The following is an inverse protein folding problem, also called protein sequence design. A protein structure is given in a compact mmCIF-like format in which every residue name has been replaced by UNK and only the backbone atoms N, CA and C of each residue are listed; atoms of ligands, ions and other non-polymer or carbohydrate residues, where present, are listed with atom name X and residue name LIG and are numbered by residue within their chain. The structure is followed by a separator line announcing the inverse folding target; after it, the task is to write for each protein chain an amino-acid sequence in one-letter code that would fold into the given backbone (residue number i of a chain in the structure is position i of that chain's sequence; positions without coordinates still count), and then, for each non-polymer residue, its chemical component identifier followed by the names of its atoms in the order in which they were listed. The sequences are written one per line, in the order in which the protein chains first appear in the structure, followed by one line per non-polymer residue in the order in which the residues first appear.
data_IF_874214591950
#
_entry.id   IF_874214591950
#
_cell.length_a   1.000
_cell.length_b   1.000
_cell.length_c   1.000
_cell.angle_alpha   90.00
_cell.angle_beta   90.00
_cell.angle_gamma   90.00
#
_symmetry.space_group_name_H-M   'P 1'
#
loop_
_entity.id
_entity.type
_entity.pdbx_description
1 polymer ?
#
# COMPACT_ATOMS: atom_id res chain seq x y z
N UNK A 1 2.58 -15.26 28.27
CA UNK A 1 2.56 -15.34 26.75
C UNK A 1 3.34 -14.16 26.64
N UNK A 2 4.52 -13.80 26.67
CA UNK A 2 5.52 -12.78 26.63
C UNK A 2 5.23 -11.83 25.79
N UNK A 3 4.87 -10.24 25.70
CA UNK A 3 4.57 -9.20 24.99
C UNK A 3 6.02 -8.37 24.79
N UNK A 4 7.33 -9.41 24.67
CA UNK A 4 8.15 -8.74 24.25
C UNK A 4 8.28 -8.20 23.29
N UNK A 5 8.45 -6.91 22.71
CA UNK A 5 9.03 -6.28 21.34
C UNK A 5 8.33 -6.44 20.05
N UNK A 6 6.99 -6.05 19.85
CA UNK A 6 6.15 -6.28 19.06
C UNK A 6 7.06 -5.39 18.10
N UNK A 7 7.54 -5.13 16.72
CA UNK A 7 8.00 -4.60 16.36
C UNK A 7 7.04 -3.01 16.09
N UNK A 8 6.97 -2.08 16.23
CA UNK A 8 6.12 -0.67 15.62
C UNK A 8 5.75 -0.13 14.54
N UNK A 9 5.06 -0.14 14.01
CA UNK A 9 4.91 0.20 12.86
C UNK A 9 3.82 1.56 12.96
N UNK A 10 4.54 2.62 11.96
CA UNK A 10 3.48 4.07 11.44
C UNK A 10 2.89 4.01 10.84
N UNK A 11 1.69 4.15 10.67
CA UNK A 11 0.64 4.48 9.14
C UNK A 11 0.08 5.95 9.14
N UNK A 12 0.62 6.44 7.80
CA UNK A 12 -0.23 7.78 7.35
C UNK A 12 -0.72 6.92 6.75
N UNK A 13 -2.46 8.00 6.71
CA UNK A 13 -3.64 7.65 6.04
C UNK A 13 -4.33 6.51 6.58
N UNK A 14 -5.38 6.95 7.10
CA UNK A 14 -6.02 5.51 7.41
C UNK A 14 -7.38 5.35 6.68
N UNK A 15 -7.25 5.46 5.65
CA UNK A 15 -8.79 5.42 4.28
C UNK A 15 -8.84 4.19 4.41
N UNK A 16 -9.49 3.78 2.95
CA UNK A 16 -9.71 2.26 2.51
C UNK A 16 -8.45 1.61 2.68
N UNK A 17 -7.47 2.01 1.89
CA UNK A 17 -5.94 1.07 1.84
C UNK A 17 -5.28 1.16 3.28
N UNK A 18 -5.15 1.84 4.04
CA UNK A 18 -4.39 1.85 5.28
C UNK A 18 -5.05 1.54 6.40
N UNK A 19 -6.58 1.81 6.58
CA UNK A 19 -6.98 0.81 7.55
C UNK A 19 -6.98 -0.35 7.38
N UNK A 20 -7.02 -1.27 6.00
CA UNK A 20 -7.10 -2.24 6.14
C UNK A 20 -5.37 -3.38 5.71
N UNK A 21 -4.19 -1.91 6.10
CA UNK A 21 -2.89 -2.49 6.39
C UNK A 21 -2.93 -2.54 8.00
N UNK A 22 -3.78 -1.50 8.19
CA UNK A 22 -3.56 -1.17 9.78
C UNK A 22 -4.30 -2.92 10.37
N UNK A 23 -5.57 -3.16 10.03
CA UNK A 23 -5.84 -4.52 10.46
C UNK A 23 -5.57 -5.97 10.35
N UNK A 24 -4.66 -5.95 9.61
CA UNK A 24 -3.36 -7.03 8.63
C UNK A 24 -2.52 -7.17 9.98
N UNK A 25 -2.07 -5.76 10.17
CA UNK A 25 -0.86 -5.69 11.09
C UNK A 25 -1.11 -5.93 12.05
N UNK A 26 -1.94 -5.79 12.61
CA UNK A 26 -2.63 -5.86 14.45
C UNK A 26 -2.65 -6.94 14.55
N UNK A 27 -3.88 -7.73 13.36
CA UNK A 27 -3.44 -9.46 13.50
C UNK A 27 -2.65 -10.45 13.39
N UNK A 28 -1.58 -9.48 12.89
CA UNK A 28 0.27 -10.75 12.51
C UNK A 28 0.85 -9.99 14.34
N UNK A 29 0.59 -9.38 14.91
CA UNK A 29 1.10 -9.25 15.98
C UNK A 29 1.73 -7.84 16.51
N UNK A 30 1.93 -6.91 15.09
CA UNK A 30 2.52 -5.45 15.45
C UNK A 30 2.06 -4.64 16.47
N UNK A 31 2.54 -3.57 17.09
CA UNK A 31 2.13 -2.17 17.58
C UNK A 31 1.68 -1.47 16.19
N UNK A 32 0.75 -0.82 15.92
CA UNK A 32 0.30 0.00 15.20
C UNK A 32 0.00 1.54 15.75
N UNK A 33 0.49 2.20 15.23
CA UNK A 33 0.47 3.83 15.25
C UNK A 33 0.04 4.76 14.34
N UNK A 34 -1.06 5.06 14.16
CA UNK A 34 -1.74 5.79 13.28
C UNK A 34 -1.91 7.58 12.83
N UNK A 35 -1.69 8.48 11.78
CA UNK A 35 -2.27 9.13 11.65
C UNK A 35 -2.96 9.49 10.51
N UNK A 36 -4.47 10.27 10.48
CA UNK A 36 -5.01 10.67 9.54
C UNK A 36 -5.88 12.02 9.58
N UNK A 37 -6.15 12.94 8.98
CA UNK A 37 -6.46 14.37 9.27
C UNK A 37 -8.15 13.85 9.52
N UNK A 38 -8.44 12.91 9.15
CA UNK A 38 -10.33 12.36 9.12
C UNK A 38 -10.36 11.74 10.79
N UNK A 39 -11.02 12.91 11.17
CA UNK A 39 -11.09 12.24 13.12
C UNK A 39 -12.52 10.77 12.59
N UNK A 40 -12.92 10.65 11.42
CA UNK A 40 -13.90 9.49 11.44
C UNK A 40 -13.34 8.14 11.20
N UNK A 41 -11.78 8.38 9.91
CA UNK A 41 -10.81 7.51 9.83
C UNK A 41 -10.11 6.79 11.34
N UNK A 42 -9.49 8.24 12.07
CA UNK A 42 -9.09 7.78 13.41
C UNK A 42 -9.84 7.25 13.98
N UNK A 43 -11.08 6.83 14.14
CA UNK A 43 -12.30 6.42 15.19
C UNK A 43 -11.86 5.10 14.46
N UNK A 44 -11.90 4.53 13.86
CA UNK A 44 -12.35 3.56 13.03
C UNK A 44 -10.71 2.48 13.43
N UNK A 45 -9.84 3.46 12.92
CA UNK A 45 -8.44 2.74 13.53
C UNK A 45 -8.73 2.35 15.13
N UNK A 46 -8.82 3.02 15.48
CA UNK A 46 -9.13 3.06 17.33
C UNK A 46 -10.13 2.03 17.65
N UNK A 47 -10.84 1.52 16.89
CA UNK A 47 -11.73 -0.02 17.06
C UNK A 47 -10.87 -1.38 16.76
N UNK A 48 -10.43 -0.62 15.73
CA UNK A 48 -9.31 -2.09 15.07
C UNK A 48 -8.11 -2.81 15.80
N UNK A 49 -7.53 -1.74 16.85
CA UNK A 49 -7.16 -1.68 18.16
C UNK A 49 -5.64 -0.59 17.59
N UNK A 50 -5.82 -0.05 16.88
CA UNK A 50 -4.36 1.14 16.48
C UNK A 50 -4.50 2.18 17.77
N UNK A 51 -3.51 2.24 17.76
CA UNK A 51 -2.83 3.52 18.79
C UNK A 51 -3.12 5.12 17.67
N UNK A 52 -3.28 5.77 17.83
CA UNK A 52 -4.33 6.69 17.06
C UNK A 52 -3.45 8.20 17.77
N UNK A 53 -2.24 8.74 17.09
CA UNK A 53 -1.78 9.86 17.14
C UNK A 53 -2.42 11.22 16.78
N UNK A 54 -2.30 12.68 17.72
CA UNK A 54 -2.32 13.67 17.15
C UNK A 54 -2.06 13.98 15.73
N UNK A 55 -0.68 13.95 15.45
CA UNK A 55 0.07 14.43 14.46
C UNK A 55 0.98 12.99 13.90
N UNK A 56 1.38 13.53 12.26
CA UNK A 56 2.21 12.62 12.05
C UNK A 56 3.61 12.99 11.99
N UNK A 57 3.81 13.45 13.06
CA UNK A 57 5.41 13.83 13.38
C UNK A 57 5.41 13.19 14.98
N UNK A 58 4.66 12.64 15.61
CA UNK A 58 4.11 12.36 16.79
C UNK A 58 4.34 10.54 16.24
N UNK A 59 4.47 10.04 15.22
CA UNK A 59 4.64 8.69 14.55
C UNK A 59 6.01 8.29 15.00
N UNK A 60 6.80 9.36 14.57
CA UNK A 60 8.21 9.26 14.62
C UNK A 60 9.06 9.03 16.33
N UNK A 61 7.76 9.58 17.23
CA UNK A 61 8.57 8.90 18.77
C UNK A 61 8.30 7.14 18.78
N UNK A 62 7.07 6.60 17.74
CA UNK A 62 6.90 5.51 18.48
C UNK A 62 7.54 4.39 17.10
N UNK A 63 7.89 4.56 16.15
CA UNK A 63 8.31 3.88 14.79
C UNK A 63 9.11 5.11 14.00
N UNK A 64 10.35 4.04 13.58
CA UNK A 64 10.98 4.39 12.28
C UNK A 64 10.60 3.66 11.24
N UNK A 65 9.65 2.90 11.08
CA UNK A 65 9.12 1.51 9.87
C UNK A 65 7.82 2.55 9.87
N UNK A 66 7.70 3.48 8.85
CA UNK A 66 6.38 3.82 8.48
C UNK A 66 5.94 3.46 7.11
N UNK A 67 4.58 3.62 6.92
CA UNK A 67 4.06 3.25 5.68
C UNK A 67 2.71 4.37 5.54
N UNK A 68 2.62 4.83 4.31
CA UNK A 68 1.93 6.44 3.51
C UNK A 68 0.65 5.39 2.54
N UNK A 69 -0.30 5.93 2.93
CA UNK A 69 -1.39 5.41 2.07
C UNK A 69 -2.51 6.55 1.61
N UNK A 70 -1.92 7.34 0.83
CA UNK A 70 -2.64 8.92 0.71
C UNK A 70 -3.36 9.11 -0.54
N UNK A 71 -4.30 10.27 -0.43
CA UNK A 71 -5.27 10.04 -1.22
C UNK A 71 -4.91 11.02 -2.57
N UNK A 72 -3.72 11.59 -2.64
CA UNK A 72 -3.14 12.42 -3.59
C UNK A 72 -1.76 13.03 -3.53
N UNK A 73 -1.08 13.18 -4.35
CA UNK A 73 0.15 14.30 -4.30
C UNK A 73 0.57 15.47 -3.20
N UNK A 74 -0.62 15.96 -3.34
CA UNK A 74 -0.53 16.98 -2.24
C UNK A 74 -1.17 16.76 -0.57
N UNK A 75 -1.52 15.81 -0.70
CA UNK A 75 -1.35 15.06 0.49
C UNK A 75 0.04 14.25 1.01
N UNK A 76 0.77 13.90 -0.01
CA UNK A 76 2.15 12.99 0.48
C UNK A 76 3.02 14.33 0.80
N UNK A 77 3.12 15.28 -0.54
CA UNK A 77 3.97 16.67 -0.41
C UNK A 77 3.54 17.08 1.43
N UNK A 78 2.54 17.48 1.80
CA UNK A 78 2.51 18.24 3.10
C UNK A 78 3.06 17.14 4.01
N UNK A 79 2.43 15.86 3.88
CA UNK A 79 3.29 15.06 5.12
C UNK A 79 4.57 15.36 5.03
N UNK A 80 5.12 14.81 3.72
CA UNK A 80 6.81 15.19 3.63
C UNK A 80 7.44 16.24 4.41
N UNK A 81 6.48 17.58 3.71
CA UNK A 81 6.76 18.51 4.49
C UNK A 81 6.82 18.72 6.43
N UNK A 82 5.83 18.35 6.54
CA UNK A 82 5.42 18.00 8.11
C UNK A 82 6.67 17.31 8.96
N UNK A 83 7.05 15.91 8.30
CA UNK A 83 8.30 15.42 8.89
C UNK A 83 9.57 15.75 8.91
N UNK A 84 9.59 16.65 7.46
CA UNK A 84 11.01 17.41 7.52
C UNK A 84 11.48 18.46 8.10
N UNK A 85 10.37 19.25 8.61
CA UNK A 85 10.39 20.35 9.16
C UNK A 85 10.47 20.22 10.66
N UNK A 86 9.38 18.50 11.25
CA UNK A 86 9.94 18.27 12.71
C UNK A 86 11.18 17.94 12.97
N UNK A 87 11.74 17.46 12.24
CA UNK A 87 13.42 16.67 11.81
C UNK A 87 14.28 17.79 12.20
N UNK A 88 14.04 18.51 11.32
CA UNK A 88 14.81 19.73 11.00
C UNK A 88 14.62 20.94 12.55
N UNK A 89 13.38 21.32 13.41
CA UNK A 89 13.30 21.80 14.11
C UNK A 89 13.70 21.12 15.82
N UNK A 90 13.89 19.52 15.70
CA UNK A 90 14.67 18.70 16.50
C UNK A 90 16.08 19.19 16.68
N UNK A 91 16.82 19.87 17.70
CA UNK A 91 18.11 20.08 17.85
C UNK A 91 19.13 18.85 17.16
N UNK A 92 19.94 19.90 16.27
CA UNK A 92 21.00 18.33 15.85
C UNK A 92 21.60 17.46 16.82
N UNK A 93 20.88 15.98 17.19
CA UNK A 93 21.86 14.82 17.54
C UNK A 93 20.90 14.01 19.08
N UNK A 94 19.53 14.23 18.82
CA UNK A 94 19.34 13.10 19.00
C UNK A 94 18.99 12.19 18.00
N UNK A 95 20.31 11.53 18.15
CA UNK A 95 20.30 10.36 16.37
C UNK A 95 19.01 9.42 16.73
N UNK A 96 18.23 9.59 15.85
CA UNK A 96 17.28 8.22 15.94
C UNK A 96 17.84 7.34 16.18
N UNK A 97 18.05 6.14 17.03
CA UNK A 97 19.00 4.77 17.34
C UNK A 97 19.34 4.10 16.22
N UNK A 98 18.11 4.09 15.21
CA UNK A 98 17.66 3.73 13.39
C UNK A 98 17.58 4.09 12.42
N UNK A 99 17.88 4.33 11.46
CA UNK A 99 17.45 5.16 10.28
C UNK A 99 16.04 4.95 9.84
N UNK A 100 15.05 6.19 10.15
CA UNK A 100 14.00 6.49 9.77
C UNK A 100 13.37 5.76 7.96
N UNK A 101 12.42 4.70 8.40
CA UNK A 101 12.13 4.64 6.36
C UNK A 101 10.66 4.75 6.28
N UNK A 102 10.46 5.34 5.29
CA UNK A 102 9.22 5.76 4.84
C UNK A 102 8.59 4.76 3.62
N UNK A 103 7.73 4.25 3.65
CA UNK A 103 7.23 3.28 1.88
C UNK A 103 5.77 3.63 2.12
N UNK A 104 5.87 4.42 0.65
CA UNK A 104 5.03 5.15 0.25
C UNK A 104 4.66 4.08 -0.72
N UNK A 105 2.92 3.61 -0.29
CA UNK A 105 2.16 2.83 -1.08
C UNK A 105 1.56 3.36 -1.80
N UNK A 106 1.17 4.79 -2.43
CA UNK A 106 0.01 5.00 -3.11
C UNK A 106 0.42 5.50 -4.40
N UNK A 107 -0.41 5.58 -5.75
CA UNK A 107 -0.34 5.63 -6.54
C UNK A 107 -0.24 6.67 -7.38
N UNK A 108 1.13 7.00 -7.26
CA UNK A 108 1.66 8.88 -7.54
C UNK A 108 2.45 8.95 -8.93
N UNK A 109 2.39 10.31 -8.90
CA UNK A 109 3.41 10.58 -10.26
C UNK A 109 5.05 10.26 -9.35
N UNK A 110 5.86 9.76 -10.59
CA UNK A 110 7.36 9.39 -10.35
C UNK A 110 8.06 10.27 -9.93
N UNK A 111 7.43 11.32 -10.49
CA UNK A 111 8.50 12.79 -10.51
C UNK A 111 8.23 13.11 -9.19
N UNK A 112 7.19 13.35 -8.65
CA UNK A 112 6.78 13.69 -7.36
C UNK A 112 7.40 12.84 -6.64
N UNK A 113 7.36 11.60 -6.35
CA UNK A 113 7.83 10.38 -5.26
C UNK A 113 9.55 11.21 -5.07
N UNK A 114 10.22 10.88 -7.00
CA UNK A 114 11.56 11.25 -6.43
C UNK A 114 12.36 12.76 -6.34
N UNK A 115 11.11 13.93 -6.27
CA UNK A 115 11.48 15.31 -5.53
C UNK A 115 11.23 14.66 -4.40
N UNK A 116 10.26 14.20 -3.49
CA UNK A 116 10.18 13.82 -2.08
C UNK A 116 11.23 12.90 -1.71
N UNK A 117 11.76 11.83 -2.27
CA UNK A 117 13.02 11.03 -1.72
C UNK A 117 14.35 12.20 -1.30
N UNK A 118 14.37 12.97 -2.83
CA UNK A 118 15.63 13.97 -2.20
C UNK A 118 15.73 15.02 -1.28
N UNK A 119 14.18 15.37 -0.82
CA UNK A 119 14.34 16.57 -0.15
C UNK A 119 14.05 15.52 1.75
N UNK A 120 13.12 14.51 1.25
CA UNK A 120 13.23 13.74 2.78
C UNK A 120 14.61 12.72 3.21
N UNK A 121 15.83 12.28 1.69
CA UNK A 121 16.96 12.31 2.53
C UNK A 121 17.74 13.15 3.12
N UNK A 122 17.33 14.73 2.92
CA UNK A 122 18.32 15.41 3.07
C UNK A 122 17.75 15.71 5.21
N UNK A 123 16.72 15.33 5.35
CA UNK A 123 15.96 15.06 6.87
C UNK A 123 16.67 13.53 7.10
N UNK A 124 17.28 12.92 6.96
CA UNK A 124 17.43 11.44 7.15
C UNK A 124 16.53 10.34 7.04
N UNK A 125 15.70 11.03 6.56
CA UNK A 125 14.70 9.38 6.11
C UNK A 125 14.69 8.90 4.34
N UNK A 126 15.18 7.40 4.88
CA UNK A 126 14.65 6.66 3.66
C UNK A 126 13.48 6.60 2.79
N UNK A 127 12.99 6.80 2.01
CA UNK A 127 12.03 6.83 1.67
C UNK A 127 11.98 5.39 0.34
N UNK A 128 11.09 4.55 0.17
CA UNK A 128 10.66 3.62 -0.55
C UNK A 128 9.42 3.94 -1.70
N UNK A 129 9.51 3.36 -2.70
CA UNK A 129 8.40 3.30 -3.70
C UNK A 129 7.96 1.73 -3.75
N UNK A 130 6.94 1.78 -2.81
CA UNK A 130 6.52 0.58 -2.62
C UNK A 130 4.64 0.56 -2.72
N UNK A 131 4.51 0.92 -4.14
CA UNK A 131 2.86 0.79 -4.59
C UNK A 131 2.18 -1.05 -4.66
N UNK A 132 0.96 -1.27 -4.50
CA UNK A 132 0.41 -2.00 -4.31
C UNK A 132 -0.78 -2.67 -5.08
N UNK A 133 -0.32 -3.63 -5.45
CA UNK A 133 -0.80 -4.85 -6.44
C UNK A 133 -2.45 -5.32 -6.07
N UNK A 134 -3.50 -4.76 -6.23
CA UNK A 134 -4.79 -5.47 -5.17
C UNK A 134 -5.69 -4.21 -5.01
N UNK A 135 -6.58 -4.82 -4.81
CA UNK A 135 -8.18 -3.45 -4.21
C UNK A 135 -8.16 -3.68 -2.81
N UNK A 136 -8.79 -2.74 -2.03
CA UNK A 136 -9.06 -2.52 -0.98
C UNK A 136 -9.61 -3.78 -0.11
N UNK A 137 -10.68 -4.80 -0.88
CA UNK A 137 -11.26 -5.78 -0.53
C UNK A 137 -10.30 -6.74 -0.62
N UNK A 138 -9.10 -7.05 -1.25
CA UNK A 138 -8.03 -7.70 -1.16
C UNK A 138 -7.48 -7.44 -0.04
N UNK A 139 -6.98 -6.11 -0.22
CA UNK A 139 -5.97 -5.95 1.15
C UNK A 139 -6.78 -6.38 2.24
N UNK A 140 -7.99 -6.26 2.57
CA UNK A 140 -8.09 -6.42 4.02
C UNK A 140 -8.29 -8.23 4.39
N UNK A 141 -8.18 -8.81 3.21
CA UNK A 141 -7.49 -9.97 3.33
C UNK A 141 -5.98 -10.99 3.47
N UNK A 142 -5.26 -9.66 3.27
CA UNK A 142 -3.50 -9.94 3.09
C UNK A 142 -3.22 -10.04 1.51
N UNK A 143 -4.96 -10.51 0.64
CA UNK A 143 -4.26 -10.92 -0.91
C UNK A 143 -3.49 -9.49 -1.81
N UNK A 144 -2.50 -9.12 -1.18
CA UNK A 144 -1.92 -8.15 -2.47
C UNK A 144 -0.34 -7.96 -2.39
N UNK A 145 -0.26 -7.56 -3.52
CA UNK A 145 1.13 -7.32 -3.91
C UNK A 145 1.85 -6.53 -3.49
N UNK A 146 3.32 -6.35 -2.62
CA UNK A 146 4.16 -5.61 -2.59
C UNK A 146 5.29 -5.07 -3.85
N UNK A 147 5.13 -3.69 -4.51
CA UNK A 147 5.89 -3.57 -5.48
C UNK A 147 7.04 -2.84 -4.96
N UNK A 148 8.07 -3.20 -3.47
CA UNK A 148 8.85 -2.63 -3.25
C UNK A 148 10.48 -1.78 -4.07
N UNK A 149 10.94 -0.67 -3.88
CA UNK A 149 11.94 -0.14 -4.99
C UNK A 149 12.37 1.09 -4.28
N UNK A 150 13.66 0.74 -4.16
CA UNK A 150 14.70 1.71 -3.44
C UNK A 150 16.35 1.50 -2.56
N UNK A 151 16.73 1.72 -1.49
CA UNK A 151 17.48 1.01 -1.32
C UNK A 151 17.69 -0.35 -0.73
N UNK A 152 18.30 -1.61 -0.68
CA UNK A 152 18.75 -2.57 -0.57
C UNK A 152 18.22 -2.95 0.57
N UNK A 153 19.00 -2.09 1.76
CA UNK A 153 18.94 -2.37 3.16
C UNK A 153 17.50 -1.77 3.83
N UNK A 154 17.15 -0.67 3.32
CA UNK A 154 15.88 -0.28 3.39
C UNK A 154 14.37 -1.30 3.23
N UNK A 155 14.74 -1.72 2.06
CA UNK A 155 13.92 -2.82 1.68
C UNK A 155 13.75 -4.26 2.66
N UNK A 156 14.85 -4.22 3.22
CA UNK A 156 15.22 -5.83 3.88
C UNK A 156 14.29 -5.35 5.06
N UNK A 157 14.68 -3.78 5.36
CA UNK A 157 14.48 -3.98 6.89
C UNK A 157 12.53 -3.50 7.01
N UNK A 158 12.30 -3.44 5.63
CA UNK A 158 10.43 -3.63 5.75
C UNK A 158 9.82 -4.80 5.39
N UNK A 159 10.67 -5.68 4.69
CA UNK A 159 10.25 -7.06 4.41
C UNK A 159 9.11 -7.51 5.76
N UNK A 160 9.79 -7.72 6.77
CA UNK A 160 8.81 -7.99 8.04
C UNK A 160 7.59 -7.42 7.78
N UNK A 161 7.26 -6.39 7.94
CA UNK A 161 6.42 -5.02 7.61
C UNK A 161 5.72 -5.93 6.67
N UNK A 162 5.74 -5.45 5.42
CA UNK A 162 5.40 -6.08 4.55
C UNK A 162 5.15 -6.95 4.27
N UNK A 163 5.17 -8.54 4.94
CA UNK A 163 4.83 -9.42 4.90
C UNK A 163 3.92 -9.40 5.79
N UNK A 164 3.31 -9.06 6.91
CA UNK A 164 2.34 -8.35 8.42
C UNK A 164 1.13 -8.21 7.10
N UNK A 165 1.04 -7.98 6.01
CA UNK A 165 -0.17 -7.26 5.35
C UNK A 165 -0.36 -8.03 3.86
N UNK A 166 0.69 -8.95 3.19
CA UNK A 166 0.79 -8.60 1.92
C UNK A 166 1.06 -10.21 1.96
N UNK A 167 0.63 -10.84 0.21
CA UNK A 167 0.93 -12.38 -0.13
C UNK A 167 1.80 -12.36 -0.68
N UNK A 168 2.69 -11.66 -0.90
CA UNK A 168 4.14 -11.37 -1.53
C UNK A 168 4.77 -10.09 -1.68
N UNK A 169 5.99 -10.02 -1.63
CA UNK A 169 6.82 -8.75 -1.45
C UNK A 169 8.02 -8.81 -2.76
N UNK A 170 7.78 -8.35 -3.58
CA UNK A 170 8.98 -8.26 -4.38
C UNK A 170 9.47 -6.93 -4.36
N UNK A 171 11.05 -7.43 -4.30
CA UNK A 171 12.47 -6.16 -4.25
C UNK A 171 12.76 -6.07 -5.99
N UNK A 172 11.74 -4.49 -6.37
CA UNK A 172 12.26 -4.30 -7.80
C UNK A 172 13.53 -3.03 -7.96
N UNK A 173 14.46 -3.37 -7.34
CA UNK A 173 15.97 -2.23 -7.12
C UNK A 173 15.73 -1.38 -7.11
N UNK A 174 15.83 -0.47 -8.20
CA UNK A 174 16.24 0.85 -7.86
C UNK A 174 14.95 1.83 -7.68
N UNK A 175 14.82 3.18 -7.01
CA UNK A 175 13.73 3.65 -6.58
C UNK A 175 13.02 4.62 -7.77
N UNK A 176 11.93 4.10 -7.89
CA UNK A 176 10.66 4.38 -8.97
C UNK A 176 10.47 2.81 -9.77
N UNK A 177 11.15 1.91 -9.84
CA UNK A 177 10.59 0.54 -10.08
C UNK A 177 9.50 0.01 -9.47
N UNK A 178 8.85 0.46 -8.58
CA UNK A 178 7.74 -0.06 -7.82
C UNK A 178 6.69 0.61 -9.09
N UNK A 179 6.45 1.81 -8.82
CA UNK A 179 5.74 2.91 -9.83
C UNK A 179 5.52 2.31 -11.55
N UNK A 180 7.07 1.84 -12.26
CA UNK A 180 6.62 1.50 -13.12
C UNK A 180 5.86 0.34 -13.30
N UNK A 181 6.52 -0.44 -12.81
CA UNK A 181 5.69 -1.99 -12.76
C UNK A 181 4.49 -2.29 -12.42
N UNK A 182 3.57 -0.78 -11.09
CA UNK A 182 2.46 -1.02 -11.34
C UNK A 182 1.76 0.01 -12.30
N UNK A 183 2.16 0.80 -13.57
CA UNK A 183 1.90 1.18 -14.42
C UNK A 183 1.70 0.17 -15.69
N UNK A 184 2.16 -1.23 -15.31
CA UNK A 184 2.70 -1.84 -16.34
C UNK A 184 1.22 -3.20 -15.69
N UNK A 185 1.71 -3.22 -14.42
CA UNK A 185 -0.10 -4.31 -13.85
C UNK A 185 -1.23 -3.45 -14.51
N UNK A 186 -1.26 -2.39 -14.18
CA UNK A 186 -2.80 -1.83 -14.29
C UNK A 186 -2.91 -1.33 -15.48
N UNK A 187 -2.19 -1.47 -16.88
CA UNK A 187 -2.27 -1.73 -17.77
C UNK A 187 -2.76 -2.81 -18.59
N UNK A 188 -2.81 -4.01 -17.88
CA UNK A 188 -2.91 -5.86 -18.37
C UNK A 188 -4.51 -5.59 -17.40
N UNK A 189 -4.26 -4.70 -16.12
CA UNK A 189 -5.97 -4.59 -15.69
C UNK A 189 -7.00 -4.21 -16.35
N UNK A 190 -6.56 -2.94 -17.00
CA UNK A 190 -7.60 -2.12 -17.77
C UNK A 190 -7.92 -3.25 -19.17
N UNK A 191 -6.84 -3.61 -19.61
CA UNK A 191 -7.10 -4.75 -20.98
C UNK A 191 -8.19 -6.04 -20.69
N UNK A 192 -7.30 -6.36 -19.87
CA UNK A 192 -8.32 -7.82 -19.46
C UNK A 192 -9.76 -7.72 -18.57
N UNK A 193 -9.80 -6.10 -17.71
CA UNK A 193 -11.04 -6.13 -17.58
C UNK A 193 -12.21 -5.89 -18.85
N UNK A 194 -12.00 -5.21 -20.23
CA UNK A 194 -12.39 -4.52 -21.33
C UNK A 194 -12.74 -5.87 -21.89
N UNK A 195 -11.79 -6.45 -22.06
CA UNK A 195 -11.20 -8.05 -23.14
C UNK A 195 -12.54 -9.21 -21.81
N UNK A 196 -12.59 -9.05 -20.80
CA UNK A 196 -13.82 -9.87 -20.25
C UNK A 196 -15.10 -9.54 -20.69
N UNK A 197 -15.09 -8.47 -20.15
CA UNK A 197 -16.95 -7.83 -20.50
C UNK A 197 -17.17 -8.07 -21.98
N UNK A 198 -16.41 -7.70 -22.55
CA UNK A 198 -16.76 -7.91 -24.83
C UNK A 198 -17.11 -9.99 -24.65
N UNK A 199 -15.83 -10.77 -24.28
CA UNK A 199 -15.94 -11.86 -24.24
C UNK A 199 -17.70 -12.31 -23.35
N UNK A 200 -17.91 -12.10 -22.47
CA UNK A 200 -18.96 -12.16 -21.97
C UNK A 200 -19.86 -11.85 -22.34
N UNK A 201 -20.49 -10.70 -22.92
CA UNK A 201 -21.27 -10.26 -24.35
C UNK A 201 -21.65 -10.73 -25.59
N UNK A 202 -20.62 -10.65 -25.75
CA UNK A 202 -20.42 -11.98 -26.86
C UNK A 202 -20.98 -13.20 -27.01
N UNK A 203 -20.71 -14.16 -25.96
CA UNK A 203 -21.42 -15.50 -25.36
C UNK A 203 -22.43 -15.34 -25.22
N UNK A 204 -23.18 -14.10 -24.99
CA UNK A 204 -24.28 -13.56 -24.52
C UNK A 204 -24.76 -13.46 -26.23
N UNK A 205 -24.63 -12.78 -26.75
CA UNK A 205 -25.05 -12.49 -28.30
C UNK A 205 -25.17 -13.68 -29.14
N UNK A 206 -23.98 -14.44 -28.84
CA UNK A 206 -24.19 -16.01 -29.66
C UNK A 206 -25.53 -16.93 -28.91
N UNK A 207 -26.21 -16.85 -27.71
CA UNK A 207 -27.04 -17.59 -27.51
C UNK A 207 -26.42 -18.56 -25.76
N UNK A 208 -24.88 -18.27 -25.28
CA UNK A 208 -24.24 -19.00 -24.33
C UNK A 208 -24.95 -18.35 -23.10
N UNK A 209 -24.49 -19.10 -21.78
CA UNK A 209 -25.35 -18.52 -20.58
C UNK A 209 -23.69 -17.79 -20.32
N UNK A 210 -24.18 -16.65 -19.37
CA UNK A 210 -22.72 -15.98 -19.17
C UNK A 210 -22.22 -16.44 -17.72
N UNK A 211 -22.44 -16.85 -17.11
CA UNK A 211 -21.72 -17.47 -16.12
C UNK A 211 -21.04 -18.89 -16.29
N UNK A 212 -21.71 -19.45 -17.90
CA UNK A 212 -21.05 -21.04 -18.27
C UNK A 212 -19.90 -20.45 -18.92
N UNK A 213 -20.07 -19.12 -19.84
CA UNK A 213 -19.00 -18.48 -20.58
C UNK A 213 -18.07 -18.26 -19.29
N UNK A 214 -17.89 -17.36 -18.32
CA UNK A 214 -16.74 -17.08 -17.32
C UNK A 214 -16.51 -18.15 -17.07
N UNK A 215 -17.59 -19.62 -16.68
CA UNK A 215 -16.35 -20.70 -15.71
C UNK A 215 -15.48 -21.41 -17.15
N UNK A 216 -16.41 -21.52 -18.14
CA UNK A 216 -15.45 -22.25 -19.27
C UNK A 216 -14.21 -21.68 -19.75
N UNK A 217 -14.19 -20.60 -20.21
CA UNK A 217 -13.48 -19.81 -20.79
C UNK A 217 -12.21 -19.71 -19.38
N UNK A 218 -12.51 -19.52 -17.81
CA UNK A 218 -11.87 -19.56 -17.14
C UNK A 218 -10.81 -20.76 -16.19
N UNK A 219 -10.76 -22.09 -17.34
CA UNK A 219 -10.16 -23.23 -17.41
C UNK A 219 -9.15 -23.12 -18.75
N UNK A 220 -9.44 -22.25 -19.49
CA UNK A 220 -8.69 -22.58 -20.73
C UNK A 220 -7.59 -21.37 -21.05
N UNK A 221 -6.55 -20.84 -22.16
CA UNK A 221 -6.13 -19.90 -22.52
C UNK A 221 -6.19 -19.01 -22.50
N UNK A 222 -8.23 -18.20 -22.74
CA UNK A 222 -8.51 -17.12 -22.77
C UNK A 222 -8.66 -16.58 -20.93
N UNK A 223 -8.26 -17.29 -20.19
CA UNK A 223 -8.28 -16.80 -18.83
C UNK A 223 -7.91 -15.78 -18.11
N UNK A 224 -7.99 -14.90 -17.57
CA UNK A 224 -7.11 -13.88 -16.99
C UNK A 224 -7.58 -13.86 -15.23
N UNK A 225 -6.88 -13.36 -14.51
CA UNK A 225 -7.58 -13.11 -13.06
C UNK A 225 -8.37 -11.79 -12.66
N UNK A 226 -8.18 -11.43 -13.74
CA UNK A 226 -9.47 -10.38 -13.80
C UNK A 226 -10.67 -10.95 -14.54
N UNK A 227 -10.94 -11.84 -15.41
CA UNK A 227 -12.13 -13.05 -15.75
C UNK A 227 -12.94 -13.42 -14.46
N UNK A 228 -10.99 -13.96 -13.66
CA UNK A 228 -11.68 -15.09 -12.72
C UNK A 228 -12.29 -14.07 -10.88
N UNK A 229 -11.69 -12.71 -11.34
CA UNK A 229 -12.62 -12.28 -9.87
C UNK A 229 -13.60 -10.87 -10.73
N UNK A 230 -14.10 -10.56 -11.96
CA UNK A 230 -14.97 -9.68 -12.30
C UNK A 230 -16.02 -10.37 -12.41
N UNK A 231 -15.64 -11.29 -13.51
CA UNK A 231 -16.33 -11.82 -14.81
C UNK A 231 -17.63 -12.59 -14.00
N UNK A 232 -17.81 -13.18 -12.57
CA UNK A 232 -19.17 -13.56 -12.02
C UNK A 232 -20.16 -12.24 -11.55
N UNK A 233 -19.29 -11.19 -11.73
CA UNK A 233 -20.10 -9.73 -11.30
C UNK A 233 -20.86 -9.06 -12.21
N UNK A 234 -19.80 -9.37 -13.79
CA UNK A 234 -20.17 -8.71 -15.04
C UNK A 234 -21.43 -10.02 -15.45
N UNK A 235 -21.33 -11.18 -15.24
CA UNK A 235 -21.98 -12.16 -15.59
C UNK A 235 -23.74 -12.02 -15.20
N UNK A 236 -23.87 -11.45 -13.71
CA UNK A 236 -24.54 -11.32 -13.19
C UNK A 236 -26.08 -10.11 -13.86
N UNK A 237 -25.38 -9.37 -15.04
CA UNK A 237 -25.78 -7.78 -14.84
C UNK A 237 -26.44 -8.41 -15.96
#
# INVERSE_FOLDING_TARGET
MDHANQAAVGIIGLGIMGSALTDQLISKGFSVFGFDPDPKARTRARRSGAQVVSSVELLLSHSQQLLSSLPSSDAFEATCDALIEHLTRSTPKAAHPSPIVLAETSTLPISIKQRQQRRLATAGITLLDCPLSGTGAQARLGDVVVYASGPKKAIRRMMPVFAGFSRAQVDLGRFGNGMRMKLVANLLVAIHNVAAAEAILLGKRLGLNPAEVVRVVGEGAGSSRMLQVRGPMMASR
#
